data_IF_708175411604
#
_entry.id   IF_708175411604
#
_cell.length_a   1.000
_cell.length_b   1.000
_cell.length_c   1.000
_cell.angle_alpha   90.00
_cell.angle_beta   90.00
_cell.angle_gamma   90.00
#
_symmetry.space_group_name_H-M   'P 1'
#
loop_
_entity.id
_entity.type
_entity.pdbx_description
1 polymer ?
#
# COMPACT_ATOMS: atom_id res chain seq x y z
N UNK A 1 19.39 -2.18 11.59
CA UNK A 1 20.05 -1.86 10.25
C UNK A 1 19.19 -0.87 8.99
N UNK A 2 19.74 -0.35 8.71
CA UNK A 2 19.50 1.33 8.58
C UNK A 2 17.87 1.30 7.95
N UNK A 3 16.49 1.83 8.21
CA UNK A 3 15.34 1.28 7.58
C UNK A 3 15.10 2.97 6.27
N UNK A 4 16.67 3.59 6.54
CA UNK A 4 16.18 4.86 5.22
C UNK A 4 15.57 4.49 4.07
N UNK A 5 16.39 3.36 3.07
CA UNK A 5 15.62 2.82 1.99
C UNK A 5 14.75 2.34 2.28
N UNK A 6 13.79 1.64 2.93
CA UNK A 6 12.51 1.54 2.75
C UNK A 6 11.33 2.48 2.81
N UNK A 7 12.14 3.58 3.99
CA UNK A 7 11.46 5.32 4.11
C UNK A 7 11.01 5.47 2.77
N UNK A 8 12.81 5.81 1.76
CA UNK A 8 12.46 6.57 0.97
C UNK A 8 11.83 6.09 0.07
N UNK A 9 11.47 4.28 -0.04
CA UNK A 9 10.36 4.07 -1.05
C UNK A 9 8.89 4.05 -0.81
N UNK A 10 9.07 3.88 0.21
CA UNK A 10 7.14 4.51 0.93
C UNK A 10 6.91 5.68 0.81
N UNK A 11 8.12 7.17 0.82
CA UNK A 11 7.58 7.94 0.42
C UNK A 11 7.48 8.46 -0.97
N UNK A 12 8.36 7.63 -1.73
CA UNK A 12 8.20 7.93 -3.21
C UNK A 12 6.86 6.91 -4.00
N UNK A 13 6.35 6.06 -2.98
CA UNK A 13 5.13 5.40 -3.31
C UNK A 13 3.49 6.39 -3.05
N UNK A 14 3.71 7.29 -2.00
CA UNK A 14 3.00 7.61 -1.71
C UNK A 14 2.81 9.23 -2.35
N UNK A 15 3.98 9.96 -3.11
CA UNK A 15 3.92 10.80 -4.43
C UNK A 15 3.26 10.24 -5.29
N UNK A 16 3.54 8.76 -5.86
CA UNK A 16 2.55 8.44 -6.86
C UNK A 16 1.26 8.16 -6.63
N UNK A 17 1.20 7.48 -5.94
CA UNK A 17 -0.46 7.65 -5.33
C UNK A 17 -1.05 9.34 -5.22
N UNK A 18 -0.63 10.20 -4.69
CA UNK A 18 -1.30 11.15 -4.47
C UNK A 18 -1.43 12.34 -5.76
N UNK A 19 0.13 12.12 -7.00
CA UNK A 19 0.26 12.47 -8.38
C UNK A 19 -1.67 11.67 -9.34
N UNK A 20 -1.79 10.39 -9.39
CA UNK A 20 -2.32 9.50 -9.65
C UNK A 20 -3.89 9.97 -8.69
N UNK A 21 -3.95 10.57 -7.76
CA UNK A 21 -5.23 11.13 -7.21
C UNK A 21 -6.17 11.20 -7.91
N UNK A 22 -5.92 12.16 -9.38
CA UNK A 22 -6.80 12.98 -10.11
C UNK A 22 -6.96 12.20 -11.48
N UNK A 23 -6.68 10.89 -11.28
CA UNK A 23 -6.46 10.47 -12.72
C UNK A 23 -7.99 9.31 -13.19
N UNK A 24 -8.22 9.46 -12.17
CA UNK A 24 -9.11 8.10 -12.15
C UNK A 24 -8.69 6.60 -12.82
N UNK A 25 -9.10 5.48 -11.69
CA UNK A 25 -8.98 4.17 -12.02
C UNK A 25 -7.48 3.79 -12.46
N UNK A 26 -6.48 3.07 -11.25
CA UNK A 26 -5.95 2.20 -11.89
C UNK A 26 -5.48 1.38 -10.57
N UNK A 27 -5.06 0.27 -11.11
CA UNK A 27 -4.66 -1.11 -10.19
C UNK A 27 -3.10 -1.08 -9.44
N UNK A 28 -2.79 -1.67 -8.31
CA UNK A 28 -1.50 -2.14 -8.05
C UNK A 28 -1.73 -3.51 -7.73
N UNK A 29 -0.58 -4.28 -8.44
CA UNK A 29 -0.11 -5.74 -8.38
C UNK A 29 0.95 -5.52 -7.26
N UNK A 30 0.49 -6.61 -6.16
CA UNK A 30 1.57 -6.62 -5.09
C UNK A 30 1.91 -8.42 -4.52
N UNK A 31 3.11 -7.88 -4.59
CA UNK A 31 3.88 -9.61 -4.47
C UNK A 31 4.56 -9.77 -3.13
N UNK A 32 4.04 -10.84 -2.90
CA UNK A 32 4.25 -11.64 -0.91
C UNK A 32 4.49 -12.64 -1.13
N UNK A 33 5.78 -13.39 -0.49
CA UNK A 33 6.04 -14.54 -0.55
C UNK A 33 4.79 -15.49 -0.56
N UNK A 34 4.84 -16.31 -1.46
CA UNK A 34 3.36 -17.15 -2.14
C UNK A 34 2.18 -16.78 -2.08
N UNK A 35 2.22 -15.29 -2.09
CA UNK A 35 0.54 -14.43 -2.35
C UNK A 35 1.04 -13.41 -3.47
N UNK A 36 0.00 -13.64 -4.28
CA UNK A 36 -0.39 -12.20 -5.17
C UNK A 36 -1.51 -11.53 -5.34
N UNK A 37 -1.96 -10.86 -5.06
CA UNK A 37 -3.14 -9.75 -5.16
C UNK A 37 -2.96 -8.44 -6.22
N UNK A 38 -4.19 -8.49 -6.76
CA UNK A 38 -4.85 -6.85 -7.70
C UNK A 38 -5.41 -6.16 -6.78
N UNK A 39 -5.45 -5.49 -6.08
CA UNK A 39 -6.21 -3.93 -5.76
C UNK A 39 -6.47 -3.32 -6.39
N UNK A 40 -7.52 -1.68 -6.29
CA UNK A 40 -7.55 -0.34 -6.96
C UNK A 40 -6.33 0.47 -6.62
N UNK A 41 -6.20 1.39 -6.25
CA UNK A 41 -5.27 2.37 -5.67
C UNK A 41 -5.66 2.87 -4.55
N UNK A 42 -7.01 3.08 -4.38
CA UNK A 42 -7.93 3.57 -3.69
C UNK A 42 -8.08 1.79 -2.61
N UNK A 43 -8.23 1.09 -2.55
CA UNK A 43 -7.98 -0.10 -1.67
C UNK A 43 -6.76 0.08 -1.02
N UNK A 44 -5.44 0.12 -1.77
CA UNK A 44 -4.27 0.23 -1.44
C UNK A 44 -4.24 1.34 -0.31
N UNK A 45 -5.01 2.35 -0.65
CA UNK A 45 -4.41 3.99 -0.16
C UNK A 45 -5.44 3.47 1.37
N UNK A 46 -6.53 3.01 1.52
CA UNK A 46 -7.17 2.42 2.60
C UNK A 46 -6.37 1.68 3.62
N UNK A 47 -5.80 0.62 2.74
CA UNK A 47 -4.95 -0.78 3.58
C UNK A 47 -3.63 0.26 4.09
N UNK A 48 -3.16 1.04 3.98
CA UNK A 48 -2.17 1.90 4.20
C UNK A 48 -2.66 2.37 5.54
N UNK A 49 -3.57 3.70 5.67
CA UNK A 49 -3.90 4.22 6.42
C UNK A 49 -4.25 3.36 7.50
N UNK A 50 -5.39 2.44 7.50
CA UNK A 50 -5.63 1.37 8.27
C UNK A 50 -4.57 0.74 9.79
N UNK A 51 -3.50 0.46 8.52
CA UNK A 51 -1.85 0.01 9.33
C UNK A 51 -1.49 1.77 10.20
N UNK A 52 -0.99 2.18 9.04
CA UNK A 52 -0.76 3.22 9.94
C UNK A 52 -1.27 3.72 11.07
N UNK A 53 -2.59 4.01 11.35
CA UNK A 53 -3.38 4.12 12.20
C UNK A 53 -4.01 3.34 13.30
N UNK A 54 -2.89 2.42 13.35
CA UNK A 54 -3.01 1.35 14.52
C UNK A 54 -3.80 0.18 14.74
N UNK A 55 -4.55 0.20 13.33
CA UNK A 55 -5.51 -0.61 13.40
C UNK A 55 -5.70 -2.13 13.64
N UNK A 56 -6.37 -2.48 14.64
CA UNK A 56 -5.78 -4.06 14.94
C UNK A 56 -5.79 -4.92 13.43
N UNK A 57 -4.71 -5.54 12.87
CA UNK A 57 -4.87 -6.15 12.05
C UNK A 57 -5.77 -7.43 12.24
N UNK A 58 -6.59 -7.62 11.38
CA UNK A 58 -7.31 -9.10 12.05
C UNK A 58 -6.65 -9.84 11.27
N UNK A 59 -6.54 -11.10 12.41
CA UNK A 59 -6.25 -12.41 11.37
C UNK A 59 -6.75 -13.05 10.63
N UNK A 60 -5.63 -12.93 9.23
CA UNK A 60 -6.56 -13.54 8.32
C UNK A 60 -7.08 -14.84 8.24
N UNK A 61 -8.25 -14.76 7.99
CA UNK A 61 -9.10 -16.09 7.90
C UNK A 61 -9.06 -16.91 6.29
N UNK A 62 -8.38 -17.97 6.17
CA UNK A 62 -8.38 -18.66 4.75
C UNK A 62 -9.05 -18.89 4.22
#
# INVERSE_FOLDING_TARGET
MSDAPERDRAAELVALLDEYKHGGFGTVEIHLPGRRFVCSFEDLQVAVRRIVAGAELLPWSE
#
